data_IF_658388000576
#
_entry.id   IF_658388000576
#
_cell.length_a   1.000
_cell.length_b   1.000
_cell.length_c   1.000
_cell.angle_alpha   90.00
_cell.angle_beta   90.00
_cell.angle_gamma   90.00
#
_symmetry.space_group_name_H-M   'P 1'
#
loop_
_entity.id
_entity.type
_entity.pdbx_description
1 polymer ?
#
# COMPACT_ATOMS: atom_id res chain seq x y z
N UNK A 1 1.56 -31.36 1.09
CA UNK A 1 0.92 -29.99 0.96
C UNK A 1 0.54 -29.17 -0.06
N UNK A 2 -1.13 -29.15 0.04
CA UNK A 2 -1.71 -28.93 -1.13
C UNK A 2 -1.22 -27.23 -1.34
N UNK A 3 -0.70 -27.02 -2.52
CA UNK A 3 0.29 -25.44 -2.95
C UNK A 3 -1.37 -24.77 -3.39
N UNK A 4 -1.62 -23.38 -2.64
CA UNK A 4 -2.43 -22.81 -3.17
C UNK A 4 -1.75 -21.69 -4.02
N UNK A 5 -2.56 -21.77 -5.23
CA UNK A 5 -2.13 -21.06 -6.23
C UNK A 5 -3.13 -20.17 -6.69
N UNK A 6 -2.54 -18.57 -5.96
CA UNK A 6 -3.13 -17.40 -6.17
C UNK A 6 -2.91 -16.72 -7.14
N UNK A 7 -4.41 -16.43 -7.66
CA UNK A 7 -4.22 -15.68 -9.50
C UNK A 7 -3.69 -14.09 -9.30
N UNK A 8 -3.15 -14.16 -9.58
CA UNK A 8 -2.44 -12.32 -9.49
C UNK A 8 -2.83 -12.06 -10.73
N UNK A 9 -3.42 -10.36 -11.14
CA UNK A 9 -3.32 -9.60 -11.90
C UNK A 9 -2.22 -8.40 -12.02
N UNK A 10 -1.02 -8.60 -13.03
CA UNK A 10 -0.21 -7.80 -13.03
C UNK A 10 -0.14 -7.21 -14.36
N UNK A 11 0.51 -6.20 -14.27
CA UNK A 11 0.68 -5.10 -15.78
C UNK A 11 2.05 -5.05 -15.53
N UNK A 12 3.29 -5.06 -16.30
CA UNK A 12 4.95 -4.66 -16.61
C UNK A 12 5.18 -3.83 -17.03
N UNK A 13 6.06 -3.42 -16.99
CA UNK A 13 6.59 -2.20 -17.87
C UNK A 13 8.32 -2.30 -17.48
N UNK A 14 8.79 -2.00 -18.65
CA UNK A 14 10.45 -1.79 -18.41
C UNK A 14 11.31 -3.46 -18.84
N UNK A 15 12.16 -3.51 -18.53
CA UNK A 15 13.16 -4.46 -18.70
C UNK A 15 14.45 -3.99 -17.33
N UNK A 16 14.67 -5.41 -16.79
CA UNK A 16 16.04 -5.35 -15.85
C UNK A 16 16.05 -5.60 -14.61
N UNK A 17 16.08 -5.76 -13.48
CA UNK A 17 15.95 -5.71 -12.22
C UNK A 17 14.58 -5.78 -11.81
N UNK A 18 14.08 -6.79 -11.37
CA UNK A 18 12.69 -7.17 -11.26
C UNK A 18 12.46 -5.87 -9.86
N UNK A 19 11.16 -5.18 -9.95
CA UNK A 19 10.63 -4.43 -8.82
C UNK A 19 9.05 -4.74 -8.76
N UNK A 20 8.96 -4.71 -7.41
CA UNK A 20 7.46 -5.43 -7.55
C UNK A 20 6.51 -3.81 -7.02
N UNK A 21 5.74 -3.11 -7.57
CA UNK A 21 4.83 -2.00 -7.28
C UNK A 21 3.58 -2.79 -6.53
N UNK A 22 3.22 -1.83 -5.09
CA UNK A 22 1.91 -2.57 -4.28
C UNK A 22 1.36 -1.25 -3.97
N UNK A 23 -0.21 -1.54 -4.44
CA UNK A 23 -1.06 0.23 -4.89
C UNK A 23 -1.04 0.46 -3.48
N UNK A 24 -2.14 1.50 -2.88
CA UNK A 24 -2.75 1.77 -2.00
C UNK A 24 -4.26 1.34 -1.94
N UNK A 25 -5.02 0.78 -1.12
CA UNK A 25 -6.24 0.53 -1.28
C UNK A 25 -7.18 1.36 -2.09
N UNK A 26 -8.19 0.55 -3.17
CA UNK A 26 -9.23 1.16 -3.50
C UNK A 26 -8.40 1.57 -4.94
N UNK A 27 -7.29 1.07 -5.73
CA UNK A 27 -6.45 1.54 -6.62
C UNK A 27 -5.99 -0.06 -6.97
N UNK A 28 -5.75 0.33 -8.82
CA UNK A 28 -5.29 -1.14 -9.02
C UNK A 28 -3.39 -0.97 -9.08
N UNK A 29 -2.59 -1.86 -9.44
CA UNK A 29 -1.31 -1.90 -10.32
C UNK A 29 -1.14 -0.52 -11.14
N UNK A 30 -1.90 0.53 -11.52
CA UNK A 30 -1.80 1.19 -12.37
C UNK A 30 -1.59 2.51 -11.52
N UNK A 31 -1.57 2.82 -10.16
CA UNK A 31 -1.29 3.33 -9.15
C UNK A 31 0.26 3.63 -9.47
N UNK A 32 0.90 3.46 -9.60
CA UNK A 32 2.27 3.47 -10.00
C UNK A 32 2.93 3.44 -11.11
N UNK A 33 2.07 3.39 -12.23
CA UNK A 33 2.47 3.87 -13.93
C UNK A 33 4.02 4.98 -13.79
N UNK A 34 3.35 5.98 -13.11
CA UNK A 34 4.45 6.82 -13.12
C UNK A 34 5.93 6.66 -13.10
N UNK A 35 5.82 5.58 -11.84
CA UNK A 35 7.02 5.13 -11.16
C UNK A 35 7.97 4.06 -12.24
N UNK A 36 6.87 3.07 -12.64
CA UNK A 36 7.40 2.37 -13.66
C UNK A 36 7.78 2.36 -14.85
N UNK A 37 7.11 3.49 -15.75
CA UNK A 37 7.77 4.22 -17.40
C UNK A 37 9.13 5.29 -16.40
N UNK A 38 9.15 5.88 -15.37
CA UNK A 38 10.51 6.28 -15.14
C UNK A 38 11.42 5.07 -15.06
N UNK A 39 10.87 4.29 -14.30
CA UNK A 39 12.53 3.38 -13.85
C UNK A 39 12.65 2.48 -15.25
N UNK A 40 11.60 2.32 -16.40
CA UNK A 40 12.00 1.07 -17.58
C UNK A 40 12.80 0.69 -18.18
N UNK A 41 14.18 1.97 -18.06
CA UNK A 41 15.18 1.32 -19.01
C UNK A 41 16.39 0.04 -18.53
N UNK A 42 15.93 0.53 -16.60
CA UNK A 42 17.19 -0.45 -15.70
C UNK A 42 16.07 -1.39 -14.96
N UNK A 43 14.82 -1.32 -14.98
CA UNK A 43 13.94 -1.98 -13.90
C UNK A 43 12.56 -2.21 -14.72
N UNK A 44 12.37 -3.91 -14.40
CA UNK A 44 11.15 -4.21 -14.68
C UNK A 44 10.09 -4.47 -13.79
N UNK A 45 9.26 -3.19 -13.81
CA UNK A 45 8.17 -3.02 -12.67
C UNK A 45 7.26 -3.73 -12.64
N UNK A 46 6.61 -4.57 -12.15
CA UNK A 46 5.68 -5.85 -11.66
C UNK A 46 4.08 -4.79 -11.17
N UNK A 47 3.48 -3.97 -12.01
CA UNK A 47 2.01 -3.46 -11.17
C UNK A 47 1.34 -4.87 -10.52
N UNK A 48 1.25 -4.71 -8.88
CA UNK A 48 0.44 -6.22 -8.94
C UNK A 48 -0.79 -5.48 -7.97
N UNK A 49 -2.04 -5.75 -8.92
CA UNK A 49 -3.52 -6.12 -8.00
C UNK A 49 -3.45 -6.41 -6.51
N UNK A 50 -3.90 -5.74 -5.54
CA UNK A 50 -3.62 -6.48 -4.15
C UNK A 50 -4.71 -7.89 -4.04
N UNK A 51 -4.65 -8.64 -2.95
CA UNK A 51 -5.34 -9.49 -3.25
C UNK A 51 -7.18 -9.22 -2.69
N UNK A 52 -7.35 -9.65 -3.26
CA UNK A 52 -9.21 -9.30 -3.60
C UNK A 52 -9.79 -7.73 -3.45
N UNK A 53 -8.69 -7.09 -3.81
CA UNK A 53 -8.98 -5.26 -4.22
C UNK A 53 -8.51 -5.57 -6.15
N UNK A 54 -8.95 -5.45 -6.66
CA UNK A 54 -8.93 -5.44 -8.33
C UNK A 54 -8.88 -6.29 -8.67
N UNK A 55 -8.12 -7.36 -9.80
CA UNK A 55 -8.13 -8.39 -10.59
C UNK A 55 -7.60 -9.62 -9.66
N UNK A 56 -7.03 -9.39 -9.12
CA UNK A 56 -6.12 -10.60 -8.07
C UNK A 56 -7.11 -11.42 -6.88
N UNK A 57 -7.05 -12.39 -7.05
CA UNK A 57 -7.93 -13.32 -6.12
C UNK A 57 -7.23 -13.46 -4.82
N UNK A 58 -8.55 -12.39 -3.98
CA UNK A 58 -8.30 -12.40 -2.51
C UNK A 58 -8.16 -13.89 -1.30
N UNK A 59 -7.39 -13.12 -0.12
CA UNK A 59 -6.68 -13.88 0.56
C UNK A 59 -8.25 -14.85 1.13
N UNK A 60 -8.17 -16.02 1.65
CA UNK A 60 -9.25 -16.43 2.46
C UNK A 60 -8.36 -16.85 3.71
N UNK A 61 -9.24 -16.92 4.75
CA UNK A 61 -8.86 -17.14 6.26
C UNK A 61 -8.50 -16.14 6.86
N UNK A 62 -7.78 -16.01 7.78
CA UNK A 62 -7.39 -14.97 9.17
C UNK A 62 -6.09 -14.01 8.25
N UNK A 63 -5.85 -13.06 7.99
CA UNK A 63 -4.53 -11.87 7.29
C UNK A 63 -4.00 -11.51 8.47
N UNK A 64 -2.58 -11.93 8.29
CA UNK A 64 -1.54 -11.77 9.30
C UNK A 64 -0.61 -10.99 8.50
N UNK A 65 0.61 -10.97 9.02
CA UNK A 65 1.66 -10.04 8.26
C UNK A 65 2.71 -11.44 7.83
N UNK A 66 2.26 -12.61 8.33
CA UNK A 66 3.48 -13.75 7.45
C UNK A 66 2.10 -14.21 6.41
N UNK A 67 1.12 -14.15 6.26
CA UNK A 67 0.06 -14.62 5.32
C UNK A 67 0.53 -13.46 4.37
N UNK A 68 0.32 -12.40 4.30
CA UNK A 68 0.48 -11.05 3.47
C UNK A 68 2.10 -11.27 2.95
N UNK A 69 3.01 -11.54 3.91
CA UNK A 69 4.29 -11.88 3.01
C UNK A 69 4.33 -13.24 2.26
N UNK A 70 4.11 -14.24 2.50
CA UNK A 70 3.59 -15.14 2.20
C UNK A 70 3.40 -15.06 0.81
N UNK A 71 1.69 -14.64 0.07
CA UNK A 71 1.55 -13.78 -0.63
C UNK A 71 2.62 -13.45 -1.73
N UNK A 72 3.28 -12.21 -1.36
CA UNK A 72 4.26 -12.01 -2.08
C UNK A 72 5.30 -12.82 -2.19
N UNK A 73 5.14 -13.96 -1.38
CA UNK A 73 6.45 -15.18 -1.61
C UNK A 73 6.25 -15.39 -3.05
N UNK A 74 4.86 -16.11 -3.02
CA UNK A 74 4.72 -17.07 -3.27
C UNK A 74 4.68 -16.43 -5.35
N UNK A 75 3.87 -15.03 -5.46
CA UNK A 75 3.98 -14.62 -6.87
C UNK A 75 5.60 -14.51 -7.21
N UNK A 76 6.50 -13.98 -6.41
CA UNK A 76 7.72 -14.63 -6.59
C UNK A 76 8.12 -15.68 -7.41
N UNK A 77 7.89 -16.97 -6.55
CA UNK A 77 8.23 -18.07 -6.80
C UNK A 77 7.78 -18.41 -8.03
N UNK A 78 6.27 -17.84 -8.80
CA UNK A 78 5.27 -18.38 -9.69
C UNK A 78 6.29 -17.58 -10.78
N UNK A 79 6.76 -16.65 -10.26
CA UNK A 79 7.41 -15.94 -11.64
C UNK A 79 9.14 -16.39 -12.15
N UNK A 80 9.28 -16.73 -11.05
CA UNK A 80 10.92 -17.36 -10.68
C UNK A 80 12.24 -16.52 -10.28
N UNK A 81 11.55 -15.17 -9.56
CA UNK A 81 12.12 -14.39 -8.86
C UNK A 81 12.82 -14.23 -7.47
N UNK A 82 14.05 -14.39 -8.22
CA UNK A 82 14.75 -15.00 -6.63
C UNK A 82 15.15 -13.45 -5.89
N UNK A 83 15.18 -12.43 -6.14
CA UNK A 83 15.29 -10.88 -5.24
C UNK A 83 14.88 -9.87 -6.25
N UNK A 84 13.85 -8.85 -5.57
CA UNK A 84 13.40 -7.58 -6.25
C UNK A 84 13.49 -6.53 -5.21
N UNK A 85 13.44 -5.52 -6.11
CA UNK A 85 12.71 -4.35 -5.38
C UNK A 85 11.63 -4.28 -4.55
N UNK A 86 10.99 -3.30 -3.17
CA UNK A 86 9.53 -3.72 -3.37
C UNK A 86 9.47 -1.79 -3.12
N UNK A 87 8.30 -1.77 -3.85
CA UNK A 87 7.75 -0.36 -3.56
C UNK A 87 6.40 -0.40 -3.11
N UNK A 88 6.22 -0.53 -2.36
CA UNK A 88 4.65 0.14 -1.66
C UNK A 88 4.46 1.69 -1.25
N UNK A 89 2.61 1.85 -2.05
CA UNK A 89 2.39 2.69 -1.29
C UNK A 89 0.53 2.50 -0.32
N UNK A 90 0.45 2.79 0.83
CA UNK A 90 -0.20 3.06 1.73
C UNK A 90 -0.79 1.31 2.40
N UNK A 91 -1.45 0.46 1.94
CA UNK A 91 -2.10 -0.67 2.13
C UNK A 91 -0.62 -1.90 1.60
N UNK A 92 -0.94 -1.24 0.23
CA UNK A 92 0.69 -1.75 -0.57
C UNK A 92 1.96 -1.72 0.70
N UNK A 93 2.26 -0.46 0.65
CA UNK A 93 3.42 -0.71 1.52
C UNK A 93 3.36 -1.35 3.29
N UNK A 94 1.98 -1.67 3.60
CA UNK A 94 2.00 -2.13 5.07
C UNK A 94 2.15 -4.12 4.36
N UNK A 95 2.02 -4.20 3.13
CA UNK A 95 2.59 -6.13 2.97
C UNK A 95 4.02 -5.81 2.03
N UNK A 96 4.24 -4.73 1.33
CA UNK A 96 5.97 -4.38 1.44
C UNK A 96 6.53 -4.39 2.63
N UNK A 97 6.17 -3.98 3.19
CA UNK A 97 7.10 -4.08 5.37
C UNK A 97 7.03 -5.41 5.64
N UNK A 98 5.63 -6.42 5.53
CA UNK A 98 5.59 -7.85 5.80
C UNK A 98 6.38 -8.40 5.76
N UNK A 99 6.82 -8.69 4.03
CA UNK A 99 6.97 -9.05 2.94
C UNK A 99 8.68 -9.43 3.46
N UNK A 100 9.29 -7.54 3.97
CA UNK A 100 10.76 -7.23 4.05
C UNK A 100 11.08 -8.10 5.23
N UNK A 101 10.15 -8.08 6.11
CA UNK A 101 10.52 -8.37 7.61
C UNK A 101 10.49 -10.20 7.78
N UNK A 102 9.60 -10.55 6.78
CA UNK A 102 9.61 -11.85 6.64
C UNK A 102 10.90 -13.01 5.81
N UNK A 103 10.77 -12.37 4.98
CA UNK A 103 11.30 -12.62 3.75
C UNK A 103 12.54 -11.85 3.06
N UNK A 104 13.13 -11.31 4.18
CA UNK A 104 14.65 -10.35 3.94
C UNK A 104 15.50 -10.94 3.27
N UNK A 105 16.12 -12.13 2.74
CA UNK A 105 16.94 -12.02 2.17
C UNK A 105 16.28 -12.18 0.38
N UNK A 106 14.95 -11.76 0.12
CA UNK A 106 14.38 -11.54 -0.90
C UNK A 106 14.12 -10.30 -1.42
N UNK A 107 14.88 -9.74 -0.79
CA UNK A 107 14.37 -8.11 -0.77
C UNK A 107 16.05 -7.38 -1.13
N UNK A 108 16.04 -6.59 -2.19
CA UNK A 108 17.04 -5.99 -2.37
C UNK A 108 16.73 -4.32 -1.89
N UNK A 109 15.70 -3.96 -2.00
CA UNK A 109 15.93 -2.32 -1.66
C UNK A 109 14.13 -2.25 -1.06
N UNK A 110 13.89 -1.55 -0.20
CA UNK A 110 12.31 -1.22 0.46
C UNK A 110 11.69 0.19 -0.01
N UNK A 111 11.38 0.72 -0.65
CA UNK A 111 10.75 1.46 -0.82
C UNK A 111 9.13 1.70 -0.12
N UNK A 112 8.78 2.89 0.54
CA UNK A 112 7.67 2.69 1.33
C UNK A 112 7.02 4.29 1.50
N UNK A 113 5.88 4.60 0.41
CA UNK A 113 5.18 5.40 0.40
C UNK A 113 4.28 5.76 1.39
N UNK A 114 4.75 6.64 2.03
CA UNK A 114 3.82 7.08 3.26
C UNK A 114 3.04 5.76 4.20
N UNK A 115 3.99 4.65 4.33
CA UNK A 115 3.67 3.74 5.63
C UNK A 115 4.39 3.32 6.00
N UNK A 116 4.23 2.35 7.40
CA UNK A 116 4.56 2.10 8.44
C UNK A 116 5.58 2.46 9.14
N UNK A 117 5.32 3.76 9.68
CA UNK A 117 5.82 4.86 10.45
C UNK A 117 4.98 5.21 11.55
N UNK A 118 3.48 4.37 11.30
CA UNK A 118 2.31 5.13 12.19
C UNK A 118 1.51 3.89 11.66
N UNK A 119 0.92 3.72 13.17
CA UNK A 119 -0.26 2.55 13.41
C UNK A 119 -1.12 2.68 12.86
N UNK A 120 -2.59 2.36 12.12
CA UNK A 120 -3.38 2.28 11.62
C UNK A 120 -4.62 3.00 12.71
N UNK A 121 -5.41 4.21 12.17
CA UNK A 121 -6.25 4.29 13.65
C UNK A 121 -7.38 3.24 13.96
N UNK A 122 -7.45 3.56 14.95
CA UNK A 122 -8.68 2.70 15.94
C UNK A 122 -9.97 2.70 15.25
N UNK A 123 -10.52 4.23 15.01
CA UNK A 123 -11.41 4.44 14.06
C UNK A 123 -11.07 5.30 13.12
N UNK A 124 -11.28 4.78 12.15
CA UNK A 124 -10.48 5.44 10.46
C UNK A 124 -11.83 6.17 10.13
N UNK A 125 -11.89 7.39 10.52
CA UNK A 125 -12.86 8.73 10.54
C UNK A 125 -12.59 9.16 9.37
N UNK A 126 -11.91 9.34 9.10
CA UNK A 126 -11.08 9.93 7.83
C UNK A 126 -11.42 9.19 6.31
N UNK A 127 -12.03 8.15 6.70
CA UNK A 127 -12.03 6.90 5.42
C UNK A 127 -13.30 6.75 5.16
N UNK A 128 -14.07 6.32 6.61
CA UNK A 128 -15.32 5.89 6.82
C UNK A 128 -16.48 6.80 7.79
N UNK A 129 -15.65 7.84 8.09
CA UNK A 129 -16.79 8.86 8.67
C UNK A 129 -17.17 8.44 10.19
N UNK A 130 -18.15 9.17 10.68
CA UNK A 130 -18.66 8.19 11.83
C UNK A 130 -19.21 6.70 11.88
N UNK A 131 -18.72 6.06 10.93
CA UNK A 131 -19.64 4.84 11.11
C UNK A 131 -17.77 4.03 11.60
N UNK A 132 -16.95 4.64 11.92
CA UNK A 132 -15.22 4.19 11.75
C UNK A 132 -15.65 3.94 13.78
N UNK A 133 -16.08 4.78 14.05
CA UNK A 133 -16.48 4.10 15.57
C UNK A 133 -16.52 2.95 15.54
N UNK A 134 -17.66 1.88 14.74
CA UNK A 134 -17.73 0.67 14.83
C UNK A 134 -16.66 -0.45 14.49
N UNK A 135 -15.83 0.42 13.94
CA UNK A 135 -14.51 -0.87 13.53
C UNK A 135 -14.11 -1.61 14.48
N UNK A 136 -13.78 -1.08 16.02
CA UNK A 136 -13.28 -2.27 16.89
C UNK A 136 -14.83 -3.56 17.58
N UNK A 137 -15.46 -3.22 17.12
CA UNK A 137 -16.27 -4.06 17.34
C UNK A 137 -17.23 -5.12 16.03
N UNK A 138 -16.87 -4.16 14.70
CA UNK A 138 -16.93 -5.74 13.60
C UNK A 138 -15.66 -5.74 13.38
N UNK A 139 -14.24 -5.83 13.80
CA UNK A 139 -13.52 -6.35 13.96
C UNK A 139 -13.22 -8.01 14.87
N UNK A 140 -13.45 -7.27 16.05
CA UNK A 140 -13.95 -8.41 16.99
C UNK A 140 -14.80 -9.74 16.43
N UNK A 141 -15.88 -8.84 15.63
CA UNK A 141 -16.80 -10.21 14.76
C UNK A 141 -15.97 -11.16 14.20
N UNK A 142 -15.01 -10.13 12.53
CA UNK A 142 -14.51 -10.28 12.28
C UNK A 142 -13.55 -11.67 12.98
N UNK A 143 -13.06 -11.62 13.41
CA UNK A 143 -11.82 -12.22 14.38
C UNK A 143 -12.67 -13.52 14.79
N UNK A 144 -13.75 -13.15 15.34
CA UNK A 144 -14.15 -15.03 15.78
C UNK A 144 -15.14 -15.59 14.79
N UNK A 145 -15.47 -14.88 13.79
CA UNK A 145 -16.64 -15.48 13.30
C UNK A 145 -15.89 -16.20 11.42
N UNK A 146 -14.99 -15.05 11.48
CA UNK A 146 -14.44 -14.94 9.63
C UNK A 146 -14.90 -14.56 8.85
N UNK A 147 -15.09 -15.79 7.40
CA UNK A 147 -15.53 -15.49 6.72
C UNK A 147 -17.08 -15.42 6.58
N UNK A 148 -18.25 -16.27 6.99
CA UNK A 148 -19.10 -16.25 7.35
C UNK A 148 -19.81 -14.67 7.58
N UNK A 149 -19.25 -13.71 8.44
CA UNK A 149 -19.11 -12.90 9.72
C UNK A 149 -19.28 -11.89 8.34
N UNK A 150 -17.76 -11.98 7.30
CA UNK A 150 -17.76 -10.77 6.22
C UNK A 150 -18.26 -10.86 5.31
N UNK A 151 -18.46 -12.07 4.65
CA UNK A 151 -20.32 -11.99 3.97
C UNK A 151 -21.06 -11.21 4.31
N UNK A 152 -21.64 -11.23 5.62
CA UNK A 152 -22.73 -10.28 5.89
C UNK A 152 -22.90 -9.09 6.11
N UNK A 153 -21.06 -8.90 6.58
CA UNK A 153 -20.31 -7.14 6.44
C UNK A 153 -20.34 -6.71 5.04
N UNK A 154 -20.23 -7.26 3.71
CA UNK A 154 -19.25 -6.94 3.06
C UNK A 154 -20.91 -6.20 1.95
N UNK A 155 -22.23 -6.30 2.02
CA UNK A 155 -23.18 -5.11 1.75
C UNK A 155 -22.82 -3.71 2.10
N UNK A 156 -22.47 -3.39 3.01
CA UNK A 156 -22.58 -2.33 4.13
C UNK A 156 -21.13 -1.49 3.49
N UNK A 157 -20.10 -2.23 2.89
CA UNK A 157 -18.79 -1.34 2.32
C UNK A 157 -19.44 -1.76 0.80
N UNK A 158 -19.95 -2.70 0.11
CA UNK A 158 -20.04 -2.61 -1.00
C UNK A 158 -21.30 -1.97 -1.66
N UNK A 159 -22.15 -1.14 -1.25
CA UNK A 159 -22.73 -0.44 -0.88
C UNK A 159 -21.97 1.19 -1.59
N UNK A 160 -22.05 0.96 -2.66
CA UNK A 160 -21.46 2.37 -3.18
C UNK A 160 -21.17 2.21 -4.76
N UNK A 161 -22.18 3.57 -5.08
CA UNK A 161 -21.81 4.72 -6.13
C UNK A 161 -23.05 4.36 -7.56
N UNK A 162 -24.44 4.56 -6.98
CA UNK A 162 -24.86 5.01 -7.75
C UNK A 162 -24.38 6.88 -8.58
N UNK A 163 -23.48 7.50 -7.57
CA UNK A 163 -22.61 8.16 -8.32
C UNK A 163 -21.15 8.14 -9.37
N UNK A 164 -21.63 6.72 -10.13
CA UNK A 164 -20.73 6.65 -11.38
C UNK A 164 -20.22 7.38 -12.54
N UNK A 165 -21.39 8.41 -12.78
CA UNK A 165 -21.80 9.70 -13.75
C UNK A 165 -20.77 10.08 -14.51
N UNK A 166 -20.12 10.55 -13.64
CA UNK A 166 -18.68 12.21 -13.62
C UNK A 166 -16.98 11.35 -13.04
N UNK A 167 -16.75 10.72 -13.62
CA UNK A 167 -14.93 10.36 -13.28
C UNK A 167 -14.29 11.83 -13.76
N UNK A 168 -14.43 12.86 -14.24
CA UNK A 168 -13.98 14.15 -14.65
C UNK A 168 -14.33 14.50 -12.96
N UNK A 169 -15.12 14.90 -12.45
CA UNK A 169 -15.75 14.90 -11.40
C UNK A 169 -15.23 14.67 -10.24
N UNK A 170 -15.41 13.16 -10.08
CA UNK A 170 -14.27 12.52 -9.18
C UNK A 170 -12.55 12.67 -9.29
N UNK A 171 -12.29 12.99 -10.43
CA UNK A 171 -10.55 13.43 -10.44
C UNK A 171 -10.71 14.84 -9.67
N UNK A 172 -11.21 15.35 -10.18
CA UNK A 172 -10.99 16.62 -9.42
C UNK A 172 -11.04 16.68 -8.30
N UNK A 173 -12.12 16.01 -7.84
CA UNK A 173 -12.90 15.99 -5.76
C UNK A 173 -11.36 15.67 -5.03
N UNK A 174 -10.50 14.57 -5.95
CA UNK A 174 -9.74 13.87 -5.77
C UNK A 174 -8.51 14.60 -5.53
N UNK A 175 -8.03 15.08 -6.52
CA UNK A 175 -6.80 15.76 -6.39
C UNK A 175 -6.85 17.28 -5.74
N UNK A 176 -7.83 17.59 -5.48
CA UNK A 176 -8.23 18.83 -4.01
C UNK A 176 -8.43 18.23 -3.19
N UNK A 177 -9.15 16.61 -2.76
CA UNK A 177 -8.99 16.66 -1.15
C UNK A 177 -7.50 16.25 -1.01
N UNK A 178 -6.17 14.93 -1.86
CA UNK A 178 -5.54 15.15 -1.82
C UNK A 178 -4.54 16.02 -1.77
N UNK A 179 -4.84 16.92 -2.11
CA UNK A 179 -3.77 18.10 -2.22
C UNK A 179 -2.75 17.73 -3.35
N UNK A 180 -3.11 17.18 -4.66
CA UNK A 180 -1.68 17.19 -5.89
C UNK A 180 -2.58 17.74 -7.13
N UNK A 181 -1.92 17.99 -7.80
CA UNK A 181 -1.78 18.40 -9.39
C UNK A 181 -2.43 17.17 -10.05
N UNK A 182 -3.42 17.32 -10.62
CA UNK A 182 -3.62 16.26 -11.73
C UNK A 182 -3.31 16.10 -12.85
N UNK A 183 -2.69 14.75 -12.89
CA UNK A 183 -2.09 14.39 -14.08
C UNK A 183 -2.59 12.83 -15.10
N UNK A 184 -1.87 12.90 -16.02
CA UNK A 184 -2.49 11.59 -16.85
C UNK A 184 -2.51 10.49 -15.69
N UNK A 185 -1.48 10.14 -15.05
CA UNK A 185 -1.30 8.99 -14.27
C UNK A 185 -2.67 8.93 -13.14
N UNK A 186 -2.76 9.80 -12.35
CA UNK A 186 -3.92 10.07 -11.69
C UNK A 186 -5.27 9.60 -12.28
N UNK A 187 -5.54 10.31 -13.61
CA UNK A 187 -6.34 9.99 -14.52
C UNK A 187 -6.46 8.29 -14.93
N UNK A 188 -5.49 7.86 -14.73
CA UNK A 188 -5.41 6.27 -15.20
C UNK A 188 -5.61 5.72 -14.20
N UNK A 189 -4.93 5.46 -13.01
CA UNK A 189 -5.32 4.97 -11.73
C UNK A 189 -6.61 5.31 -11.41
N UNK A 190 -7.49 6.36 -11.30
CA UNK A 190 -8.91 6.99 -11.47
C UNK A 190 -10.12 6.19 -11.97
N UNK A 191 -9.37 5.47 -13.35
CA UNK A 191 -10.18 5.10 -14.47
C UNK A 191 -10.17 3.87 -13.99
N UNK A 192 -9.13 2.94 -13.17
CA UNK A 192 -9.06 1.76 -13.51
C UNK A 192 -9.34 1.12 -12.07
N UNK A 193 -9.57 1.88 -10.98
CA UNK A 193 -9.53 1.35 -9.54
C UNK A 193 -10.39 0.10 -9.75
N UNK A 194 -10.29 -0.52 -9.08
CA UNK A 194 -10.30 -2.07 -8.51
C UNK A 194 -11.74 -2.24 -8.32
N UNK A 195 -12.21 -3.55 -8.43
CA UNK A 195 -13.33 -3.86 -7.35
C UNK A 195 -13.23 -4.52 -6.41
N UNK A 196 -14.16 -3.73 -5.04
CA UNK A 196 -13.99 -4.54 -4.12
C UNK A 196 -14.65 -5.62 -3.14
N UNK A 197 -13.98 -6.70 -2.99
CA UNK A 197 -14.57 -8.04 -2.85
C UNK A 197 -14.65 -8.26 -1.18
N UNK A 198 -15.27 -9.32 -1.03
CA UNK A 198 -15.99 -10.01 -0.04
C UNK A 198 -14.19 -9.79 1.19
N UNK A 199 -12.95 -10.81 -0.21
CA UNK A 199 -11.47 -11.00 0.52
C UNK A 199 -10.93 -10.03 0.31
N UNK A 200 -10.82 -8.98 -0.34
CA UNK A 200 -10.34 -7.47 -0.14
C UNK A 200 -10.99 -6.98 1.07
N UNK A 201 -12.85 -7.10 1.81
CA UNK A 201 -12.54 -7.04 3.18
C UNK A 201 -11.84 -7.47 4.35
N UNK A 202 -11.93 -8.53 3.97
CA UNK A 202 -10.76 -9.50 4.80
C UNK A 202 -9.61 -8.85 4.92
N UNK A 203 -8.92 -8.19 3.82
CA UNK A 203 -7.34 -7.66 3.68
C UNK A 203 -8.00 -6.55 4.34
N UNK A 204 -8.50 -5.53 4.76
CA UNK A 204 -8.75 -4.69 5.58
C UNK A 204 -8.60 -4.93 6.17
N UNK A 205 -9.64 -5.99 7.06
CA UNK A 205 -9.78 -6.27 8.87
C UNK A 205 -8.50 -6.93 9.13
N UNK A 206 -7.28 -7.50 8.22
CA UNK A 206 -5.92 -7.52 8.57
C UNK A 206 -5.11 -6.61 8.75
N UNK A 207 -5.32 -5.88 7.73
CA UNK A 207 -4.37 -4.71 7.89
C UNK A 207 -4.80 -3.92 9.26
N UNK A 208 -5.40 -3.59 9.29
CA UNK A 208 -6.73 -3.16 10.63
C UNK A 208 -6.05 -3.68 12.02
N UNK A 209 -5.52 -4.90 12.05
CA UNK A 209 -5.02 -5.71 12.68
C UNK A 209 -3.03 -5.60 13.11
N UNK A 210 -2.75 -5.07 11.96
CA UNK A 210 -1.32 -4.80 11.28
C UNK A 210 -0.18 -3.77 12.82
N UNK A 211 0.50 -4.28 13.41
CA UNK A 211 1.11 -3.15 14.26
C UNK A 211 2.52 -2.97 13.21
N UNK A 212 2.53 -1.71 12.46
CA UNK A 212 3.34 -1.87 11.31
C UNK A 212 4.74 -0.84 12.12
N UNK A 213 4.94 0.23 13.14
CA UNK A 213 5.51 0.40 13.83
C UNK A 213 6.27 -0.55 14.86
N UNK A 214 5.97 -1.57 14.95
CA UNK A 214 6.62 -2.67 15.58
C UNK A 214 7.33 -3.49 14.30
N UNK A 215 6.17 -3.63 12.77
CA UNK A 215 7.13 -4.14 11.79
C UNK A 215 8.20 -3.55 11.33
N UNK A 216 7.94 -2.36 11.28
CA UNK A 216 9.08 -1.00 10.76
C UNK A 216 10.11 -1.33 11.51
N UNK A 217 10.37 -1.44 13.12
CA UNK A 217 11.98 -1.98 14.00
C UNK A 217 12.13 -3.32 13.39
N UNK A 218 11.79 -4.23 12.83
CA UNK A 218 12.49 -5.31 12.47
C UNK A 218 12.61 -5.46 10.87
N UNK A 219 12.95 -4.23 10.84
CA UNK A 219 13.62 -4.43 9.18
C UNK A 219 15.32 -4.13 9.37
N UNK A 220 15.60 -5.04 8.46
CA UNK A 220 17.26 -5.43 8.27
C UNK A 220 17.98 -5.08 6.68
N UNK A 221 16.75 -4.32 5.98
CA UNK A 221 17.01 -3.98 4.82
C UNK A 221 17.17 -2.90 4.26
N UNK A 222 17.99 -2.00 3.37
CA UNK A 222 18.16 -1.15 3.07
C UNK A 222 16.50 -0.44 2.27
N UNK A 223 15.94 0.32 3.36
CA UNK A 223 14.82 0.93 3.30
C UNK A 223 14.41 2.71 2.93
N UNK A 224 13.62 2.98 1.93
CA UNK A 224 13.60 4.54 1.61
C UNK A 224 12.17 4.70 1.89
N UNK A 225 11.53 5.68 2.93
CA UNK A 225 10.75 6.12 3.84
C UNK A 225 10.55 7.12 3.28
N UNK A 226 9.67 7.73 2.43
CA UNK A 226 8.80 8.65 1.77
C UNK A 226 7.47 9.13 2.38
N UNK A 227 7.54 9.92 3.07
CA UNK A 227 6.41 10.55 3.95
C UNK A 227 5.50 11.70 3.77
N UNK A 228 4.18 11.83 3.55
CA UNK A 228 3.99 13.21 3.55
C UNK A 228 3.83 13.83 5.24
N UNK A 229 3.54 15.10 5.30
CA UNK A 229 3.81 15.92 6.50
C UNK A 229 2.88 16.68 6.77
N UNK A 230 1.51 16.66 5.99
CA UNK A 230 0.44 17.07 6.06
C UNK A 230 0.50 18.62 6.91
N UNK A 231 1.81 19.07 6.95
CA UNK A 231 2.18 20.40 7.09
C UNK A 231 0.70 21.67 6.71
N UNK A 232 0.22 22.24 6.93
CA UNK A 232 -0.57 23.24 6.69
C UNK A 232 -2.21 22.51 6.17
N UNK A 233 -1.78 20.96 5.77
CA UNK A 233 -3.51 20.55 5.13
C UNK A 233 -4.22 19.87 6.69
N UNK A 234 -3.75 19.44 7.82
CA UNK A 234 -4.19 18.70 8.33
C UNK A 234 -3.25 18.40 9.99
N UNK A 235 -3.12 19.49 10.77
CA UNK A 235 -2.46 19.60 11.98
C UNK A 235 -2.61 18.47 13.37
N UNK A 236 -3.82 18.02 12.96
CA UNK A 236 -3.71 16.36 13.67
C UNK A 236 -2.89 15.05 12.84
N UNK A 237 -2.70 15.23 11.38
CA UNK A 237 -1.67 14.79 10.91
C UNK A 237 -0.47 15.14 10.94
N UNK A 238 -0.38 16.56 10.97
CA UNK A 238 0.91 16.62 11.01
C UNK A 238 1.95 16.35 12.63
N UNK A 239 1.23 16.31 13.40
CA UNK A 239 1.40 16.20 14.54
C UNK A 239 1.81 14.68 15.23
N UNK A 240 0.46 14.04 14.45
CA UNK A 240 0.40 12.84 14.50
C UNK A 240 2.32 11.62 13.85
N UNK A 241 2.08 12.45 12.72
CA UNK A 241 3.42 11.39 11.65
C UNK A 241 4.58 12.48 12.32
N UNK A 242 4.99 13.20 12.70
CA UNK A 242 5.68 14.18 13.66
C UNK A 242 6.18 13.44 14.96
N UNK A 243 5.20 12.96 15.61
CA UNK A 243 5.47 12.03 17.08
C UNK A 243 5.98 10.73 16.53
N UNK A 244 5.57 10.10 15.49
CA UNK A 244 6.33 8.87 15.16
C UNK A 244 7.49 8.53 14.24
N UNK A 245 7.29 9.75 13.25
CA UNK A 245 8.71 9.33 12.76
C UNK A 245 9.60 9.88 13.61
N UNK A 246 10.04 10.88 14.47
CA UNK A 246 10.91 10.87 15.74
C UNK A 246 11.20 10.10 16.66
N UNK A 247 10.15 9.01 16.64
CA UNK A 247 9.63 8.19 17.71
C UNK A 247 11.16 6.49 17.08
N UNK A 248 10.50 6.58 15.88
CA UNK A 248 11.24 5.43 14.96
C UNK A 248 12.87 5.95 14.98
N UNK A 249 13.00 7.10 14.58
CA UNK A 249 14.04 7.37 14.45
C UNK A 249 15.37 7.39 15.67
N UNK A 250 14.57 7.22 16.78
CA UNK A 250 15.66 6.69 17.88
C UNK A 250 16.25 5.54 17.75
N UNK A 251 15.71 4.36 16.70
CA UNK A 251 15.91 3.17 16.56
C UNK A 251 17.40 3.31 15.38
N UNK A 252 17.96 2.62 15.93
CA UNK A 252 19.63 2.45 14.79
C UNK A 252 18.58 1.23 13.71
N UNK A 253 17.82 1.67 12.89
CA UNK A 253 17.36 1.00 11.29
C UNK A 253 17.80 1.29 10.51
N UNK A 254 17.81 0.48 9.52
CA UNK A 254 18.64 0.59 7.91
C UNK A 254 17.44 1.37 7.05
N UNK A 255 16.93 2.59 7.44
CA UNK A 255 16.21 3.35 6.85
C UNK A 255 16.34 4.97 6.85
N UNK A 256 16.61 5.22 5.39
CA UNK A 256 16.55 6.82 5.31
C UNK A 256 15.16 7.19 4.55
N UNK A 257 15.06 8.50 5.73
CA UNK A 257 13.58 9.06 5.70
C UNK A 257 13.89 10.17 4.99
N UNK A 258 12.44 10.33 3.86
CA UNK A 258 12.11 11.76 3.18
C UNK A 258 11.12 12.13 3.72
N UNK A 259 11.28 13.78 4.26
CA UNK A 259 9.57 14.33 4.57
C UNK A 259 9.43 14.84 2.84
N UNK A 260 8.13 14.52 2.96
CA UNK A 260 7.36 15.85 1.66
C UNK A 260 6.39 16.68 1.97
N UNK A 261 6.59 17.78 1.61
CA UNK A 261 5.76 18.79 2.05
C UNK A 261 4.41 18.22 1.30
N UNK A 262 3.25 17.48 2.05
CA UNK A 262 1.95 17.23 1.13
C UNK A 262 1.07 15.96 2.11
N UNK A 263 0.24 15.89 1.22
CA UNK A 263 -0.49 14.86 1.91
C UNK A 263 0.21 13.14 1.77
N UNK A 264 -1.47 12.35 1.83
CA UNK A 264 -0.88 10.61 1.86
C UNK A 264 -0.09 10.19 0.31
N UNK A 265 -0.81 10.81 -0.55
CA UNK A 265 -0.34 10.60 -1.85
C UNK A 265 1.20 10.91 -2.36
N UNK A 266 2.11 11.17 -1.55
CA UNK A 266 3.35 11.46 -1.79
C UNK A 266 4.20 11.22 -3.66
N UNK A 267 3.40 9.84 -4.27
CA UNK A 267 4.00 8.85 -5.29
C UNK A 267 3.77 10.14 -6.39
N UNK A 268 2.61 11.14 -6.13
CA UNK A 268 1.82 12.25 -6.92
C UNK A 268 2.05 13.79 -6.65
N UNK A 269 2.96 13.63 -5.55
CA UNK A 269 3.55 15.00 -4.94
C UNK A 269 4.52 16.17 -5.95
N UNK A 270 4.06 17.21 -6.32
CA UNK A 270 5.21 18.19 -6.79
C UNK A 270 6.58 18.00 -6.05
N UNK A 271 6.33 18.19 -4.51
CA UNK A 271 7.44 18.41 -3.97
C UNK A 271 8.44 17.01 -3.70
N UNK A 272 8.36 16.14 -4.47
CA UNK A 272 9.01 14.93 -4.29
C UNK A 272 9.39 14.70 -6.02
N UNK A 273 10.67 14.16 -5.93
CA UNK A 273 10.98 14.07 -7.17
C UNK A 273 11.17 12.08 -7.40
N UNK A 274 10.79 11.42 -8.65
CA UNK A 274 10.78 10.24 -8.70
C UNK A 274 12.61 9.90 -8.87
N UNK A 275 13.08 11.02 -8.95
CA UNK A 275 14.77 10.71 -9.74
C UNK A 275 15.28 10.23 -8.33
N UNK A 276 14.77 11.00 -7.19
CA UNK A 276 15.35 9.97 -5.25
C UNK A 276 15.20 8.74 -5.39
N UNK A 277 14.21 8.28 -5.98
CA UNK A 277 13.44 7.12 -5.82
C UNK A 277 14.73 6.22 -6.45
N UNK A 278 14.99 6.50 -8.12
CA UNK A 278 15.37 5.60 -8.68
C UNK A 278 17.26 6.25 -8.18
N UNK A 279 17.80 7.39 -7.63
CA UNK A 279 18.76 7.12 -6.66
C UNK A 279 18.89 6.44 -5.70
N UNK A 280 18.19 6.27 -4.91
CA UNK A 280 18.34 5.01 -3.61
C UNK A 280 18.25 3.48 -4.39
N UNK A 281 17.21 3.69 -5.33
CA UNK A 281 17.61 1.85 -6.07
C UNK A 281 19.07 1.85 -6.92
N UNK A 282 19.77 2.79 -6.97
CA UNK A 282 21.12 2.45 -7.53
C UNK A 282 22.42 2.43 -7.00
N UNK A 283 21.90 3.14 -5.60
CA UNK A 283 23.17 3.27 -4.59
C UNK A 283 23.85 1.55 -4.41
N UNK A 284 24.88 1.48 -4.35
CA UNK A 284 25.63 -0.36 -4.38
C UNK A 284 25.83 0.29 -2.56
N UNK A 285 25.25 -0.62 -1.64
CA UNK A 285 25.91 -1.22 -0.59
C UNK A 285 27.74 -1.31 -0.44
#
# INVERSE_FOLDING_TARGET
MTTILYDYYVERIGKGEPTLFLPAAGFSGNEGLNIAEHLQEDYETHMIDLPGLGKSAGLEGKVTSLTLANWVNEYMEQQQIHEANLIGHSLGGAIALAFAVHYPSKVNKLILLDQGHKPFPKAPTSEFGPFAYLFPFLNLGVQSFGQPFLRQLAPLFMKGDEQKNDIEKQIQQFCQIVDVEESEYIRTAMKHQGDFSVNGLNLMFGYYNLNLPKLLKQLSVPTYLVYGTFKGLNEKEYNNTYHYIRKIQKHDLPVTYRAVKGGHYVNWSSEWSINELEDFLTIAE
#
